data_IF_607241647511
#
_entry.id   IF_607241647511
#
_cell.length_a   1.000
_cell.length_b   1.000
_cell.length_c   1.000
_cell.angle_alpha   90.00
_cell.angle_beta   90.00
_cell.angle_gamma   90.00
#
_symmetry.space_group_name_H-M   'P 1'
#
loop_
_entity.id
_entity.type
_entity.pdbx_description
1 polymer ?
#
# COMPACT_ATOMS: atom_id res chain seq x y z
N UNK A 1 30.04 -16.49 3.00
CA UNK A 1 29.84 -17.41 4.52
C UNK A 1 30.28 -17.07 5.56
N UNK A 2 30.88 -16.75 5.95
CA UNK A 2 31.65 -16.07 7.42
C UNK A 2 30.42 -15.05 7.87
N UNK A 3 29.95 -14.18 7.03
CA UNK A 3 29.17 -13.26 7.48
C UNK A 3 27.87 -13.92 7.94
N UNK A 4 27.24 -14.62 6.78
CA UNK A 4 25.72 -15.26 7.03
C UNK A 4 26.01 -16.39 8.32
N UNK A 5 26.15 -16.79 8.32
CA UNK A 5 27.15 -17.98 9.91
C UNK A 5 26.95 -16.96 11.24
N UNK A 6 28.03 -15.72 11.26
CA UNK A 6 27.90 -14.60 12.35
C UNK A 6 26.29 -14.42 12.46
N UNK A 7 25.57 -13.64 11.75
CA UNK A 7 24.05 -13.81 11.57
C UNK A 7 22.94 -14.84 11.90
N UNK A 8 23.83 -15.80 11.76
CA UNK A 8 22.34 -16.98 12.19
C UNK A 8 22.89 -17.57 13.46
N UNK A 9 24.44 -17.01 14.22
CA UNK A 9 24.61 -16.99 15.31
C UNK A 9 24.05 -16.07 16.24
N UNK A 10 23.74 -15.03 15.95
CA UNK A 10 22.94 -13.77 16.17
C UNK A 10 21.60 -13.72 16.51
N UNK A 11 21.07 -14.53 15.41
CA UNK A 11 19.35 -14.64 14.71
C UNK A 11 19.30 -16.23 14.61
N UNK A 12 19.20 -17.26 15.21
CA UNK A 12 18.81 -18.33 15.25
C UNK A 12 17.78 -18.57 13.78
N UNK A 13 16.96 -17.43 14.08
CA UNK A 13 15.92 -17.98 12.99
C UNK A 13 15.96 -17.18 11.45
N UNK A 14 16.86 -16.23 11.59
CA UNK A 14 17.98 -15.73 10.03
C UNK A 14 17.60 -17.27 8.90
N UNK A 15 16.73 -17.11 8.02
CA UNK A 15 16.64 -17.69 6.73
C UNK A 15 17.24 -17.33 5.98
N UNK A 16 18.04 -18.16 5.11
CA UNK A 16 18.54 -17.31 3.85
C UNK A 16 18.69 -18.18 2.46
N UNK A 17 17.92 -17.93 1.78
CA UNK A 17 17.58 -18.86 0.44
C UNK A 17 18.46 -18.06 -0.67
N UNK A 18 19.01 -19.28 -1.64
CA UNK A 18 19.78 -18.68 -2.63
C UNK A 18 19.62 -19.75 -3.66
N UNK A 19 19.35 -18.83 -5.14
CA UNK A 19 19.05 -19.18 -6.43
C UNK A 19 20.15 -19.45 -7.07
N UNK A 20 21.04 -20.43 -7.46
CA UNK A 20 22.03 -20.61 -8.19
C UNK A 20 21.88 -21.14 -9.59
N UNK A 21 22.79 -20.21 -10.97
CA UNK A 21 22.67 -21.02 -11.89
C UNK A 21 23.25 -22.20 -11.99
N UNK A 22 23.29 -22.55 -13.15
CA UNK A 22 24.28 -24.04 -13.71
C UNK A 22 25.71 -23.85 -13.64
N UNK A 23 26.56 -22.90 -13.32
CA UNK A 23 27.87 -22.13 -13.44
C UNK A 23 28.42 -22.43 -11.89
N UNK A 24 27.09 -22.49 -11.09
CA UNK A 24 26.94 -22.41 -9.28
C UNK A 24 27.00 -20.58 -9.09
N UNK A 25 26.93 -19.44 -10.12
CA UNK A 25 26.49 -18.19 -9.29
C UNK A 25 25.60 -17.98 -9.46
N UNK A 26 25.09 -16.90 -7.84
CA UNK A 26 24.06 -16.62 -7.12
C UNK A 26 23.26 -15.53 -8.45
N UNK A 27 21.78 -16.24 -8.96
CA UNK A 27 20.93 -16.22 -9.13
C UNK A 27 20.16 -14.85 -8.50
N UNK A 28 19.49 -15.19 -7.39
CA UNK A 28 19.34 -14.62 -6.31
C UNK A 28 19.01 -14.73 -4.94
N UNK A 29 19.51 -14.08 -4.57
CA UNK A 29 20.04 -14.20 -2.69
C UNK A 29 18.25 -13.86 -1.83
N UNK A 30 17.62 -14.39 -1.14
CA UNK A 30 16.32 -13.78 -0.18
C UNK A 30 17.10 -13.85 0.67
N UNK A 31 16.73 -13.17 2.24
CA UNK A 31 17.22 -13.52 3.28
C UNK A 31 15.94 -12.45 3.65
N UNK A 32 15.27 -13.32 5.17
CA UNK A 32 14.59 -12.66 6.56
C UNK A 32 15.00 -13.06 7.50
N UNK A 33 14.81 -12.30 8.52
CA UNK A 33 15.50 -12.75 9.63
C UNK A 33 13.77 -13.21 10.65
N UNK A 34 14.79 -13.51 11.92
CA UNK A 34 13.62 -14.18 13.01
C UNK A 34 12.28 -12.88 13.24
N UNK A 35 12.54 -11.71 13.26
CA UNK A 35 11.99 -10.33 13.28
C UNK A 35 11.07 -10.37 11.85
N UNK A 36 11.59 -10.54 10.89
CA UNK A 36 11.13 -10.04 9.79
C UNK A 36 9.58 -11.31 9.91
N UNK A 37 10.02 -12.59 9.79
CA UNK A 37 8.89 -13.44 9.94
C UNK A 37 7.90 -13.57 10.92
N UNK A 38 8.48 -12.72 12.56
CA UNK A 38 7.50 -12.37 13.47
C UNK A 38 6.59 -11.66 12.77
N UNK A 39 6.62 -10.15 12.04
CA UNK A 39 6.13 -9.18 11.85
C UNK A 39 5.05 -9.49 10.68
N UNK A 40 5.92 -10.50 9.59
CA UNK A 40 5.03 -10.83 8.71
C UNK A 40 3.75 -11.73 9.26
N UNK A 41 3.88 -12.42 10.20
CA UNK A 41 2.69 -13.06 10.91
C UNK A 41 2.05 -12.66 11.04
N UNK A 42 1.86 -11.11 11.82
CA UNK A 42 0.88 -10.17 12.37
C UNK A 42 0.49 -9.23 11.47
N UNK A 43 1.58 -9.07 10.53
CA UNK A 43 1.17 -7.81 9.65
C UNK A 43 1.37 -8.03 8.16
N UNK A 44 1.55 -9.11 7.73
CA UNK A 44 1.76 -9.29 6.58
C UNK A 44 0.52 -9.77 5.51
N UNK A 45 -0.87 -9.18 5.90
CA UNK A 45 -1.76 -9.55 5.28
C UNK A 45 -1.50 -7.93 3.80
N UNK A 46 -0.63 -7.64 3.98
CA UNK A 46 -0.49 -6.64 2.84
C UNK A 46 1.01 -5.75 2.69
N UNK A 47 1.20 -6.44 1.24
CA UNK A 47 2.81 -6.14 1.07
C UNK A 47 2.98 -5.57 0.09
N UNK A 48 3.61 -4.29 0.09
CA UNK A 48 4.65 -3.37 -0.59
C UNK A 48 5.75 -4.45 -1.52
N UNK A 49 5.98 -4.13 -2.91
CA UNK A 49 7.18 -5.02 -3.17
C UNK A 49 7.43 -4.18 -4.44
N UNK A 50 9.13 -3.75 -4.50
CA UNK A 50 9.89 -2.60 -5.94
C UNK A 50 10.89 -3.21 -5.11
N UNK A 51 11.75 -3.09 -7.05
CA UNK A 51 12.79 -3.50 -7.09
C UNK A 51 13.80 -2.25 -7.89
N UNK A 52 14.81 -1.16 -6.97
CA UNK A 52 14.64 0.09 -7.49
C UNK A 52 16.34 -0.05 -7.38
N UNK A 53 17.26 -0.81 -6.39
CA UNK A 53 18.23 -0.42 -5.61
C UNK A 53 19.46 -1.32 -6.56
N UNK A 54 19.94 -0.27 -7.77
CA UNK A 54 21.22 -0.90 -8.12
C UNK A 54 22.76 -0.61 -8.05
N UNK A 55 23.18 -0.53 -6.47
CA UNK A 55 24.20 0.10 -6.08
C UNK A 55 25.50 -0.80 -5.47
N UNK A 56 25.15 -2.06 -5.22
CA UNK A 56 25.90 -3.04 -4.71
C UNK A 56 27.30 -3.38 -6.51
N UNK A 57 28.74 -3.70 -6.22
CA UNK A 57 29.61 -3.84 -6.96
C UNK A 57 28.71 -4.53 -8.48
N UNK A 58 27.84 -5.57 -8.11
CA UNK A 58 27.33 -6.36 -9.40
C UNK A 58 26.43 -5.64 -9.69
N UNK A 59 25.82 -4.90 -9.56
CA UNK A 59 24.59 -3.77 -10.43
C UNK A 59 23.30 -4.78 -9.96
N UNK A 60 23.06 -5.65 -9.10
CA UNK A 60 22.45 -5.92 -9.16
C UNK A 60 20.82 -5.63 -8.02
N UNK A 61 19.85 -5.73 -9.04
CA UNK A 61 18.68 -5.04 -7.98
C UNK A 61 18.56 -5.53 -6.93
N UNK A 62 18.41 -5.22 -5.97
CA UNK A 62 17.88 -5.13 -4.54
C UNK A 62 16.23 -4.88 -4.53
N UNK A 63 15.62 -5.96 -3.71
CA UNK A 63 14.29 -5.59 -3.37
C UNK A 63 13.82 -5.73 -1.93
N UNK A 64 12.93 -5.04 -1.89
CA UNK A 64 12.36 -5.24 -0.83
C UNK A 64 10.80 -5.44 -0.45
N UNK A 65 10.79 -6.62 0.73
CA UNK A 65 8.78 -6.58 1.04
C UNK A 65 8.73 -5.62 2.14
N UNK A 66 7.85 -4.93 2.10
CA UNK A 66 7.48 -3.98 3.01
C UNK A 66 6.17 -4.29 3.40
N UNK A 67 5.67 -3.56 4.59
CA UNK A 67 4.41 -3.58 5.27
C UNK A 67 4.02 -2.71 5.88
N UNK A 68 2.69 -2.77 6.65
CA UNK A 68 2.48 -1.69 7.86
C UNK A 68 2.46 -2.06 9.28
N UNK A 69 2.66 -1.71 10.63
CA UNK A 69 2.81 -2.43 11.89
C UNK A 69 1.23 -1.76 11.85
N UNK A 70 0.86 -2.01 13.17
CA UNK A 70 -0.36 -1.40 14.29
C UNK A 70 -0.32 0.29 14.36
N UNK A 71 1.01 0.47 14.09
CA UNK A 71 1.25 2.07 14.61
C UNK A 71 0.93 2.64 12.93
N UNK A 72 1.01 2.26 11.80
CA UNK A 72 1.31 2.63 9.95
C UNK A 72 2.23 2.88 9.94
N UNK A 73 3.96 2.28 10.80
CA UNK A 73 5.16 2.34 10.68
C UNK A 73 5.02 1.33 9.13
N UNK A 74 6.27 1.68 8.83
CA UNK A 74 6.99 1.09 7.58
C UNK A 74 7.71 -0.35 8.20
N UNK A 75 7.44 -1.67 7.85
CA UNK A 75 8.20 -2.72 8.59
C UNK A 75 8.32 -3.58 7.50
N UNK A 76 9.68 -4.12 7.81
CA UNK A 76 10.41 -4.88 6.57
C UNK A 76 10.27 -6.43 6.87
N UNK A 77 9.82 -6.87 5.92
CA UNK A 77 9.67 -8.47 5.86
C UNK A 77 10.72 -9.10 5.33
N UNK A 78 11.64 -8.77 4.35
CA UNK A 78 12.44 -9.64 3.90
C UNK A 78 13.14 -8.29 2.81
N UNK A 79 14.26 -8.69 1.98
CA UNK A 79 15.40 -8.28 1.68
C UNK A 79 16.15 -9.18 0.43
N UNK A 80 15.71 -9.30 -0.63
CA UNK A 80 15.97 -9.99 -1.86
C UNK A 80 17.45 -9.25 -3.11
N UNK A 81 18.29 -9.95 -2.93
CA UNK A 81 19.41 -9.65 -4.16
C UNK A 81 19.08 -10.45 -5.65
N UNK A 82 18.30 -9.96 -6.50
CA UNK A 82 18.37 -10.32 -7.88
C UNK A 82 19.37 -9.80 -8.93
N UNK A 83 19.98 -10.77 -9.76
CA UNK A 83 20.55 -10.95 -10.75
C UNK A 83 19.67 -10.00 -12.04
N UNK A 84 18.72 -11.01 -12.10
CA UNK A 84 17.69 -10.97 -13.41
C UNK A 84 16.33 -10.38 -13.10
N UNK A 85 15.55 -9.88 -13.56
CA UNK A 85 14.13 -9.24 -13.36
C UNK A 85 13.14 -9.16 -14.07
N UNK A 86 13.43 -11.21 -14.22
CA UNK A 86 12.79 -12.28 -15.42
C UNK A 86 11.59 -12.76 -14.58
N UNK A 87 10.43 -13.13 -15.23
CA UNK A 87 8.83 -14.09 -14.49
C UNK A 87 9.64 -15.23 -13.77
N UNK A 88 10.39 -15.77 -14.31
CA UNK A 88 10.81 -16.96 -13.59
C UNK A 88 11.66 -16.67 -11.86
N UNK A 89 12.56 -15.40 -12.05
CA UNK A 89 13.30 -15.57 -10.95
C UNK A 89 12.43 -14.69 -10.39
N UNK A 90 11.13 -13.81 -10.39
CA UNK A 90 10.49 -13.38 -9.43
C UNK A 90 9.27 -14.31 -9.35
N UNK A 91 8.88 -15.54 -9.83
CA UNK A 91 8.10 -16.74 -9.79
C UNK A 91 8.69 -17.44 -8.35
N UNK A 92 10.42 -17.65 -8.28
CA UNK A 92 11.13 -18.45 -7.57
C UNK A 92 11.42 -17.45 -6.08
N UNK A 93 11.36 -15.85 -6.39
CA UNK A 93 11.39 -15.15 -5.46
C UNK A 93 10.50 -14.96 -4.50
N UNK A 94 8.83 -14.90 -4.88
CA UNK A 94 7.91 -14.81 -4.52
C UNK A 94 7.33 -16.51 -3.57
N UNK A 95 7.46 -17.59 -4.46
CA UNK A 95 7.14 -18.87 -3.95
C UNK A 95 8.00 -18.77 -2.20
N UNK A 96 9.32 -18.95 -2.55
CA UNK A 96 10.59 -18.92 -1.58
C UNK A 96 10.23 -18.05 -0.79
N UNK A 97 9.85 -16.93 -0.55
CA UNK A 97 9.04 -15.90 0.59
C UNK A 97 8.26 -16.83 0.92
N UNK A 98 7.16 -16.84 0.47
CA UNK A 98 5.84 -17.44 1.35
C UNK A 98 6.02 -18.87 1.98
N UNK A 99 6.97 -19.24 1.56
CA UNK A 99 7.33 -20.68 1.99
C UNK A 99 8.58 -20.12 3.56
N UNK A 100 9.13 -19.22 3.08
CA UNK A 100 9.54 -19.16 4.60
C UNK A 100 8.60 -18.31 5.49
N UNK A 101 7.81 -17.90 5.12
CA UNK A 101 7.17 -17.15 6.24
C UNK A 101 5.37 -18.24 6.06
N UNK A 102 6.02 -19.08 6.37
CA UNK A 102 4.89 -20.74 7.14
C UNK A 102 4.04 -20.50 5.79
N UNK A 103 3.85 -20.44 4.81
CA UNK A 103 2.77 -20.61 3.47
C UNK A 103 1.75 -19.71 3.99
N UNK A 104 1.60 -18.97 4.71
CA UNK A 104 0.71 -17.47 4.61
C UNK A 104 0.86 -16.19 3.63
N UNK A 105 0.04 -16.43 2.42
CA UNK A 105 0.24 -15.94 1.18
C UNK A 105 -0.75 -14.55 1.76
N UNK A 106 -0.17 -13.17 1.48
CA UNK A 106 -0.77 -11.92 1.99
C UNK A 106 -2.11 -11.73 1.16
N UNK A 107 -2.86 -11.16 1.81
CA UNK A 107 -4.57 -10.52 1.10
C UNK A 107 -3.80 -9.67 -0.45
N UNK A 108 -3.09 -8.70 -0.44
CA UNK A 108 -2.64 -7.62 -1.60
C UNK A 108 -1.76 -7.49 -1.26
N UNK A 109 -0.87 -7.89 -2.60
CA UNK A 109 0.26 -6.90 -3.17
C UNK A 109 0.78 -5.89 -4.07
N UNK A 110 1.06 -5.16 -3.83
CA UNK A 110 1.47 -3.58 -4.77
C UNK A 110 2.61 -3.62 -5.12
N UNK A 111 2.63 -3.65 -6.18
CA UNK A 111 3.83 -3.74 -7.22
C UNK A 111 3.92 -2.06 -7.99
N UNK A 112 5.15 -1.97 -9.11
CA UNK A 112 5.13 -1.09 -10.02
C UNK A 112 4.31 -2.19 -11.05
N UNK A 113 4.46 -1.50 -12.70
CA UNK A 113 3.69 -2.11 -14.04
C UNK A 113 4.20 -2.90 -14.30
N UNK A 114 5.53 -3.76 -14.10
CA UNK A 114 6.82 -4.77 -14.44
C UNK A 114 5.63 -5.70 -15.02
N UNK A 115 5.56 -6.22 -16.42
CA UNK A 115 5.03 -7.81 -16.72
C UNK A 115 5.41 -8.83 -16.25
N UNK A 116 6.88 -8.95 -15.72
CA UNK A 116 7.56 -9.91 -15.26
C UNK A 116 6.63 -10.48 -13.72
N UNK A 117 6.43 -9.53 -13.03
CA UNK A 117 5.94 -9.76 -11.71
C UNK A 117 4.68 -9.76 -11.75
N UNK A 118 3.72 -9.51 -12.68
CA UNK A 118 2.06 -9.89 -13.04
C UNK A 118 2.48 -11.59 -13.07
N UNK A 119 2.69 -11.93 -13.88
CA UNK A 119 2.95 -13.79 -14.32
C UNK A 119 3.46 -14.57 -12.93
N UNK A 120 4.44 -14.04 -12.59
CA UNK A 120 4.80 -14.56 -10.99
C UNK A 120 3.92 -14.66 -10.32
N UNK A 121 3.45 -12.83 -9.74
CA UNK A 121 2.67 -13.50 -8.76
C UNK A 121 0.90 -14.05 -8.88
N UNK A 122 0.72 -14.25 -10.01
CA UNK A 122 -0.13 -15.34 -10.46
C UNK A 122 -0.07 -16.56 -10.30
N UNK A 123 1.44 -17.03 -10.62
CA UNK A 123 2.01 -18.19 -10.52
C UNK A 123 2.00 -18.39 -8.68
N UNK A 124 2.65 -17.96 -8.28
CA UNK A 124 2.97 -17.88 -6.86
C UNK A 124 2.14 -17.41 -5.67
N UNK A 125 1.13 -16.70 -6.02
CA UNK A 125 0.30 -15.93 -4.71
C UNK A 125 -1.45 -16.01 -5.70
N UNK A 126 -2.02 -17.37 -5.81
CA UNK A 126 -3.08 -17.28 -6.54
C UNK A 126 -4.40 -16.38 -5.96
N UNK A 127 -4.48 -16.63 -4.87
CA UNK A 127 -5.10 -15.94 -3.93
C UNK A 127 -5.04 -14.28 -3.27
N UNK A 128 -3.94 -13.85 -3.86
CA UNK A 128 -3.25 -12.57 -3.68
C UNK A 128 -4.11 -11.92 -4.49
N UNK A 129 -4.78 -10.48 -4.17
CA UNK A 129 -4.83 -9.40 -4.92
C UNK A 129 -3.59 -8.44 -5.76
N UNK A 130 -3.48 -8.96 -7.00
CA UNK A 130 -2.18 -7.66 -7.69
C UNK A 130 -2.87 -6.16 -7.32
N UNK A 131 -2.09 -5.26 -6.82
CA UNK A 131 -2.26 -3.67 -7.21
C UNK A 131 -1.12 -3.15 -7.87
N UNK A 132 -1.60 -2.27 -8.72
CA UNK A 132 -0.34 -1.40 -9.18
C UNK A 132 -0.35 -0.23 -8.44
N UNK A 133 0.82 0.28 -8.39
CA UNK A 133 1.18 1.43 -7.46
C UNK A 133 0.40 2.86 -8.66
N UNK A 134 -0.39 3.36 -7.46
CA UNK A 134 -1.05 4.27 -7.88
C UNK A 134 -0.01 5.63 -8.51
N UNK A 135 1.28 6.21 -7.71
CA UNK A 135 2.26 6.90 -8.38
C UNK A 135 2.50 6.35 -9.84
N UNK A 136 3.13 5.00 -9.71
CA UNK A 136 3.42 4.28 -10.99
C UNK A 136 2.61 4.37 -11.96
N UNK A 137 1.32 4.44 -12.24
CA UNK A 137 0.47 4.90 -12.86
C UNK A 137 0.38 6.41 -13.13
N UNK A 138 0.12 7.60 -12.32
CA UNK A 138 -0.21 8.82 -12.48
C UNK A 138 1.27 9.07 -12.97
N UNK A 139 2.90 8.31 -13.17
CA UNK A 139 3.91 8.80 -13.66
C UNK A 139 3.70 8.67 -15.16
N UNK A 140 3.63 7.48 -15.59
CA UNK A 140 3.61 6.51 -16.78
C UNK A 140 2.56 6.92 -17.74
N UNK A 141 1.25 7.37 -17.16
CA UNK A 141 0.30 8.30 -17.81
C UNK A 141 0.92 9.62 -18.33
N UNK A 142 1.64 10.30 -17.58
CA UNK A 142 2.27 11.51 -17.57
C UNK A 142 3.16 11.38 -18.68
N UNK A 143 4.05 10.26 -18.64
CA UNK A 143 5.53 9.92 -20.07
C UNK A 143 4.73 10.04 -21.46
N UNK A 144 3.50 8.93 -21.33
CA UNK A 144 3.10 8.38 -22.37
C UNK A 144 2.01 9.23 -23.37
N UNK A 145 1.44 10.13 -22.66
CA UNK A 145 0.93 11.12 -23.53
C UNK A 145 0.80 12.08 -23.00
N UNK A 146 2.17 12.75 -22.31
CA UNK A 146 2.65 13.95 -22.10
C UNK A 146 2.10 15.37 -22.89
N UNK A 147 1.60 15.32 -24.49
CA UNK A 147 1.37 16.27 -24.89
C UNK A 147 -0.30 17.00 -24.47
N UNK A 148 -1.16 15.60 -24.35
CA UNK A 148 -2.45 15.90 -23.66
C UNK A 148 -2.30 16.45 -21.54
N UNK A 149 -0.88 16.04 -21.40
CA UNK A 149 -0.89 15.88 -20.03
C UNK A 149 -0.20 17.23 -19.02
N UNK A 150 -0.53 18.63 -19.95
CA UNK A 150 -0.20 19.55 -19.69
C UNK A 150 -1.31 20.57 -18.43
N UNK A 151 -0.74 21.51 -18.19
CA UNK A 151 -1.43 22.30 -17.16
C UNK A 151 -2.89 23.12 -17.80
N UNK A 152 -2.81 23.43 -19.70
CA UNK A 152 -3.81 23.77 -19.85
C UNK A 152 -5.05 23.16 -20.59
N UNK A 153 -4.34 21.70 -20.90
CA UNK A 153 -5.44 20.84 -21.34
C UNK A 153 -7.13 20.06 -20.41
N UNK A 154 -6.49 20.19 -18.81
CA UNK A 154 -7.52 19.79 -18.02
C UNK A 154 -7.60 18.42 -17.72
N UNK A 155 -6.81 17.70 -18.75
CA UNK A 155 -7.06 16.12 -18.88
C UNK A 155 -6.15 15.87 -17.39
N UNK A 156 -5.40 16.29 -16.76
CA UNK A 156 -4.72 15.80 -15.49
C UNK A 156 -5.47 16.37 -14.61
N UNK A 157 -6.41 17.26 -14.16
CA UNK A 157 -7.04 17.88 -13.59
C UNK A 157 -8.56 16.23 -13.63
N UNK A 158 -9.09 16.08 -14.45
CA UNK A 158 -9.63 14.75 -14.41
C UNK A 158 -9.81 13.32 -14.57
N UNK A 159 -8.40 13.41 -14.62
CA UNK A 159 -7.77 11.81 -14.76
C UNK A 159 -7.46 11.93 -12.99
N UNK A 160 -7.04 12.79 -12.21
CA UNK A 160 -6.50 12.75 -10.83
C UNK A 160 -8.13 12.52 -10.02
N UNK A 161 -9.19 13.07 -10.69
CA UNK A 161 -10.19 13.17 -9.99
C UNK A 161 -10.92 11.54 -10.10
N UNK A 162 -10.69 11.02 -11.84
CA UNK A 162 -10.79 9.14 -11.78
C UNK A 162 -10.36 8.00 -11.15
N UNK A 163 -8.86 8.95 -10.68
CA UNK A 163 -8.33 7.64 -10.18
C UNK A 163 -8.58 8.03 -8.29
N UNK A 164 -8.61 9.25 -8.13
CA UNK A 164 -8.86 9.97 -6.39
C UNK A 164 -10.09 9.16 -6.01
N UNK A 165 -10.91 9.98 -6.87
CA UNK A 165 -12.52 10.12 -5.73
C UNK A 165 -13.46 9.18 -6.31
N UNK A 166 -13.52 8.72 -7.71
CA UNK A 166 -14.49 7.57 -8.06
C UNK A 166 -14.29 6.47 -7.59
N UNK A 167 -15.00 5.79 -6.66
CA UNK A 167 -15.55 4.82 -5.86
C UNK A 167 -16.07 3.84 -6.03
N UNK A 168 -16.89 3.75 -7.66
CA UNK A 168 -18.44 2.85 -8.09
C UNK A 168 -17.84 2.35 -9.25
N UNK A 169 -17.84 1.33 -9.75
CA UNK A 169 -17.42 0.35 -10.83
C UNK A 169 -18.20 1.76 -12.20
N UNK A 170 -19.42 1.38 -12.34
CA UNK A 170 -20.14 2.32 -13.42
C UNK A 170 -19.99 3.39 -13.44
N UNK A 171 -19.43 4.26 -12.36
CA UNK A 171 -19.25 5.81 -12.74
C UNK A 171 -17.82 6.14 -13.50
N UNK A 172 -16.71 4.67 -12.69
CA UNK A 172 -15.34 4.75 -13.38
C UNK A 172 -15.17 4.41 -15.02
N UNK A 173 -16.44 3.33 -15.14
CA UNK A 173 -16.70 3.50 -16.78
C UNK A 173 -16.85 4.59 -17.56
N UNK A 174 -17.63 4.86 -16.97
CA UNK A 174 -18.12 6.22 -17.60
C UNK A 174 -17.74 7.20 -17.85
N UNK A 175 -16.80 7.65 -17.08
CA UNK A 175 -15.62 8.83 -16.67
C UNK A 175 -14.54 8.70 -16.92
N UNK A 176 -14.20 7.37 -17.62
CA UNK A 176 -13.30 6.42 -18.41
C UNK A 176 -13.17 7.01 -19.61
N UNK A 177 -14.13 6.30 -20.00
CA UNK A 177 -14.94 6.79 -22.05
C UNK A 177 -15.03 8.53 -21.83
N UNK A 178 -15.52 8.88 -21.30
CA UNK A 178 -15.84 10.38 -21.55
C UNK A 178 -14.44 11.24 -21.78
N UNK A 179 -13.32 10.74 -20.73
CA UNK A 179 -12.24 11.19 -20.34
C UNK A 179 -11.33 11.17 -21.77
N UNK A 180 -11.03 9.59 -22.15
CA UNK A 180 -10.72 9.19 -23.57
C UNK A 180 -10.79 10.05 -24.75
N UNK A 181 -12.21 10.05 -25.01
CA UNK A 181 -13.11 10.54 -26.20
C UNK A 181 -12.90 12.04 -26.01
N UNK A 182 -13.16 12.81 -24.61
CA UNK A 182 -13.12 13.88 -24.63
C UNK A 182 -11.93 14.91 -24.82
N UNK A 183 -10.49 13.95 -24.71
CA UNK A 183 -9.12 14.10 -24.95
C UNK A 183 -8.85 13.88 -26.38
N UNK A 184 -8.97 12.86 -26.90
CA UNK A 184 -8.83 12.15 -28.20
C UNK A 184 -7.77 11.08 -27.76
N UNK A 185 -7.69 10.46 -26.85
CA UNK A 185 -6.87 9.66 -26.42
C UNK A 185 -7.36 8.02 -26.34
N UNK A 186 -8.78 7.61 -26.94
CA UNK A 186 -8.93 6.45 -26.87
C UNK A 186 -7.85 5.45 -28.07
N UNK A 187 -7.53 5.98 -28.32
CA UNK A 187 -6.62 5.36 -29.68
C UNK A 187 -5.30 5.46 -29.14
N UNK A 188 -4.90 5.29 -28.12
CA UNK A 188 -3.51 5.93 -27.23
C UNK A 188 -3.20 4.70 -27.04
N UNK A 189 -2.46 3.68 -27.40
CA UNK A 189 -1.97 2.38 -27.10
C UNK A 189 -1.92 2.11 -25.44
N UNK A 190 -0.92 3.19 -24.94
CA UNK A 190 -0.70 2.95 -23.42
C UNK A 190 -2.34 3.28 -22.86
N UNK A 191 -3.18 3.75 -23.21
CA UNK A 191 -4.54 3.91 -22.31
C UNK A 191 -5.03 3.23 -22.84
N UNK A 192 -5.14 2.40 -23.62
CA UNK A 192 -5.78 1.10 -23.96
C UNK A 192 -5.29 0.08 -23.38
N UNK A 193 -4.34 -0.53 -23.23
CA UNK A 193 -3.18 -1.00 -22.25
C UNK A 193 -3.56 -0.58 -20.53
N UNK A 194 -3.64 0.57 -19.98
CA UNK A 194 -4.45 1.20 -18.99
C UNK A 194 -5.73 0.59 -18.73
N UNK A 195 -6.68 0.87 -19.67
CA UNK A 195 -7.94 0.42 -19.51
C UNK A 195 -7.72 -1.09 -18.87
N UNK A 196 -7.35 -1.56 -20.08
CA UNK A 196 -7.34 -3.62 -19.90
C UNK A 196 -7.16 -3.72 -18.52
N UNK A 197 -5.92 -3.16 -18.14
CA UNK A 197 -5.48 -3.37 -16.34
C UNK A 197 -6.05 -2.35 -15.17
N UNK A 198 -7.70 -2.22 -15.54
CA UNK A 198 -8.38 -1.27 -14.56
C UNK A 198 -8.52 -1.66 -13.21
N UNK A 199 -8.88 -3.19 -13.17
CA UNK A 199 -8.96 -3.80 -12.39
C UNK A 199 -7.54 -3.98 -10.93
N UNK A 200 -6.02 -3.46 -11.59
CA UNK A 200 -5.28 -3.51 -11.00
C UNK A 200 -4.80 -2.26 -10.33
N UNK A 201 -5.43 -1.26 -10.86
CA UNK A 201 -5.13 0.27 -10.02
C UNK A 201 -6.75 1.04 -9.75
N UNK A 202 -7.22 1.06 -10.51
CA UNK A 202 -8.70 1.42 -10.36
C UNK A 202 -9.23 1.50 -9.11
N UNK A 203 -9.40 2.64 -7.77
CA UNK A 203 -9.64 2.65 -6.75
C UNK A 203 -11.27 1.22 -6.39
N UNK A 204 -12.20 1.70 -7.66
CA UNK A 204 -13.28 0.91 -7.26
C UNK A 204 -13.54 -0.58 -7.16
N UNK A 205 -12.16 -0.82 -8.00
CA UNK A 205 -11.99 -2.53 -7.88
C UNK A 205 -11.31 -3.12 -7.23
N UNK A 206 -10.57 -2.16 -6.13
CA UNK A 206 -10.39 -3.08 -4.38
C UNK A 206 -11.35 -2.30 -3.21
N UNK A 207 -12.65 -2.13 -4.25
CA UNK A 207 -13.49 -2.27 -2.58
C UNK A 207 -13.97 -3.25 -1.58
N UNK A 208 -13.84 -3.78 -0.66
CA UNK A 208 -14.09 -4.98 -0.11
C UNK A 208 -12.52 -5.50 0.07
N UNK A 209 -11.56 -4.86 -0.56
CA UNK A 209 -10.23 -5.56 -0.39
C UNK A 209 -9.50 -5.10 0.18
N UNK A 210 -8.64 -5.54 1.67
CA UNK A 210 -7.77 -4.83 2.40
C UNK A 210 -6.57 -4.40 1.87
N UNK A 211 -6.06 -3.37 2.07
CA UNK A 211 -4.77 -2.61 1.59
C UNK A 211 -4.09 -1.72 2.43
N UNK A 212 -4.60 -1.60 3.58
CA UNK A 212 -3.98 -1.27 5.06
C UNK A 212 -3.74 0.31 4.77
N UNK A 213 -4.70 0.95 3.39
CA UNK A 213 -4.54 2.29 3.68
C UNK A 213 -3.34 2.67 2.61
N UNK A 214 -2.35 1.56 2.12
CA UNK A 214 -1.36 1.82 1.08
C UNK A 214 -1.99 1.66 -0.27
N UNK A 215 -1.83 2.95 -1.23
CA UNK A 215 -2.18 2.62 -2.73
C UNK A 215 -0.63 3.35 -3.57
N UNK A 216 0.66 2.96 -3.06
CA UNK A 216 1.58 3.46 -3.75
C UNK A 216 2.75 2.67 -3.00
N UNK A 217 3.91 2.11 -3.86
CA UNK A 217 5.25 1.94 -3.46
C UNK A 217 5.93 2.89 -2.51
N UNK A 218 5.21 3.54 -2.00
CA UNK A 218 6.23 4.92 -1.45
C UNK A 218 6.81 4.72 -0.03
N UNK A 219 6.23 3.68 0.51
CA UNK A 219 7.04 3.33 1.73
C UNK A 219 8.23 1.96 1.52
N UNK A 220 8.10 1.02 0.55
CA UNK A 220 9.57 0.51 0.02
C UNK A 220 10.31 1.96 -0.25
N UNK A 221 9.85 2.73 -1.64
CA UNK A 221 10.53 3.80 -2.00
C UNK A 221 11.48 4.47 -1.03
N UNK A 222 10.47 4.74 0.08
CA UNK A 222 11.14 5.49 1.28
C UNK A 222 12.19 4.80 2.15
N UNK A 223 12.23 3.16 1.80
CA UNK A 223 12.85 2.42 2.81
C UNK A 223 13.92 2.53 1.66
N UNK A 224 14.06 2.61 0.51
CA UNK A 224 15.17 1.98 -0.91
C UNK A 224 15.90 3.59 -0.40
N UNK A 225 15.09 4.56 -0.11
CA UNK A 225 16.12 5.66 -0.24
C UNK A 225 16.80 6.07 1.73
N UNK A 226 16.13 5.15 2.51
CA UNK A 226 16.92 5.37 3.82
C UNK A 226 18.11 4.44 3.65
N UNK A 227 17.91 2.94 2.92
CA UNK A 227 19.04 2.05 2.62
C UNK A 227 20.45 3.15 2.34
N UNK A 228 19.89 3.72 1.01
CA UNK A 228 21.09 4.92 0.24
C UNK A 228 21.67 5.35 1.61
N UNK A 229 21.28 5.99 2.73
CA UNK A 229 21.99 6.74 3.39
C UNK A 229 23.39 5.72 4.05
N UNK A 230 22.53 4.35 4.06
CA UNK A 230 23.88 3.31 5.27
C UNK A 230 24.54 2.90 4.13
N UNK A 231 24.35 2.60 2.58
CA UNK A 231 24.77 1.81 1.66
C UNK A 231 25.87 2.42 0.82
N UNK A 232 26.92 2.56 0.85
CA UNK A 232 27.96 3.05 0.06
C UNK A 232 27.51 2.64 -1.32
N UNK A 233 28.07 3.48 -2.65
CA UNK A 233 28.07 3.54 -4.12
C UNK A 233 29.31 2.46 -4.31
N UNK A 234 28.62 0.78 -5.27
CA UNK A 234 29.51 0.02 -5.59
C UNK A 234 30.01 -0.57 -3.92
N UNK A 235 29.38 -0.68 -3.27
CA UNK A 235 29.40 -1.54 -2.04
C UNK A 235 29.39 -3.00 -2.78
N UNK A 236 31.08 -4.42 -1.87
CA UNK A 236 30.64 -5.13 -2.09
C UNK A 236 29.79 -5.69 -1.03
N UNK A 237 28.99 -7.31 -1.70
CA UNK A 237 27.89 -7.78 -1.35
C UNK A 237 28.00 -7.94 0.62
N UNK A 238 28.97 -8.15 0.79
CA UNK A 238 29.03 -8.47 2.35
C UNK A 238 29.11 -7.40 3.12
N UNK A 239 29.50 -6.00 2.47
CA UNK A 239 29.40 -4.40 3.09
C UNK A 239 28.02 -4.29 3.20
N UNK A 240 27.28 -4.78 1.79
CA UNK A 240 25.82 -4.44 1.72
C UNK A 240 25.40 -5.40 2.93
N UNK A 241 24.84 -6.40 2.87
CA UNK A 241 24.27 -7.53 4.15
C UNK A 241 24.65 -6.68 5.31
N UNK A 242 25.72 -6.55 6.01
CA UNK A 242 26.02 -5.78 7.01
C UNK A 242 25.60 -4.18 7.09
N UNK A 243 25.00 -3.64 6.07
CA UNK A 243 24.73 -2.43 6.71
C UNK A 243 23.16 -2.36 6.41
N UNK A 244 22.83 -3.71 5.25
CA UNK A 244 21.27 -3.53 5.77
C UNK A 244 20.57 -4.40 6.87
N UNK A 245 21.60 -4.97 7.30
CA UNK A 245 21.24 -5.46 9.40
C UNK A 245 20.87 -4.55 9.85
N UNK A 246 22.24 -3.43 9.84
CA UNK A 246 22.42 -2.10 10.77
C UNK A 246 20.62 -1.27 10.16
N UNK A 247 20.56 -1.22 9.21
CA UNK A 247 19.64 -0.63 8.91
C UNK A 247 18.34 -1.43 9.39
N UNK A 248 18.14 -2.44 9.11
CA UNK A 248 16.87 -3.71 9.90
C UNK A 248 16.83 -3.02 11.77
N UNK A 249 18.35 -3.07 12.16
CA UNK A 249 18.11 -2.63 13.74
C UNK A 249 17.90 -1.18 13.96
N UNK A 250 18.15 -0.13 13.14
CA UNK A 250 17.46 0.93 13.51
C UNK A 250 15.99 0.96 13.48
N UNK A 251 15.66 0.38 12.41
CA UNK A 251 14.12 0.21 12.35
C UNK A 251 13.40 -0.42 13.24
N UNK A 252 13.71 -1.69 13.91
CA UNK A 252 13.51 -2.21 15.43
C UNK A 252 13.40 -0.85 16.51
N UNK A 253 14.65 -0.33 16.45
CA UNK A 253 14.48 1.07 17.34
C UNK A 253 13.47 1.59 17.15
N UNK A 254 13.27 2.30 16.09
CA UNK A 254 12.24 3.15 15.94
C UNK A 254 10.83 2.52 16.28
N UNK A 255 10.73 1.22 15.83
CA UNK A 255 9.49 0.36 16.66
C UNK A 255 9.01 0.24 17.90
N UNK A 256 10.24 -0.21 18.95
CA UNK A 256 10.48 0.19 20.22
C UNK A 256 10.29 1.01 20.78
N UNK A 257 10.57 2.25 20.22
CA UNK A 257 10.25 3.99 20.95
C UNK A 257 8.78 4.14 21.00
N UNK A 258 7.93 3.81 19.66
CA UNK A 258 6.59 3.93 19.36
C UNK A 258 6.22 3.01 20.41
N UNK A 259 6.35 1.45 20.56
CA UNK A 259 5.94 0.62 21.73
C UNK A 259 5.73 1.28 22.99
N UNK A 260 6.72 1.81 23.48
CA UNK A 260 7.45 2.85 24.56
C UNK A 260 6.59 3.78 24.80
N UNK A 261 6.21 4.98 23.97
CA UNK A 261 5.33 5.89 23.74
C UNK A 261 3.84 5.34 23.83
N UNK A 262 3.35 4.47 23.70
CA UNK A 262 2.07 4.18 23.16
C UNK A 262 1.70 3.38 24.88
N UNK A 263 2.40 2.91 25.29
CA UNK A 263 2.64 2.17 26.75
C UNK A 263 2.59 3.27 27.56
N UNK A 264 3.40 4.42 27.55
CA UNK A 264 3.52 5.38 28.65
C UNK A 264 3.01 7.10 28.26
N UNK A 265 2.34 7.17 27.57
CA UNK A 265 1.57 8.76 27.34
C UNK A 265 0.52 8.00 27.18
N UNK A 266 -0.54 8.41 28.09
CA UNK A 266 -1.97 9.24 27.96
C UNK A 266 -2.48 9.00 26.79
N UNK A 267 -3.21 8.55 26.12
CA UNK A 267 -3.99 9.02 25.00
C UNK A 267 -4.62 10.55 25.14
N UNK A 268 -4.80 11.15 24.43
CA UNK A 268 -4.88 12.88 24.01
C UNK A 268 -6.13 12.75 23.49
N UNK A 269 -7.20 13.37 24.48
CA UNK A 269 -9.10 13.06 23.66
C UNK A 269 -8.95 14.40 23.20
N UNK A 270 -9.19 14.92 21.77
CA UNK A 270 -9.66 15.94 20.99
C UNK A 270 -11.09 16.08 21.67
N UNK A 271 -11.90 15.63 21.60
CA UNK A 271 -13.52 15.66 22.17
C UNK A 271 -13.84 14.63 23.83
N UNK A 272 -14.98 14.72 23.40
CA UNK A 272 -16.03 14.32 24.80
C UNK A 272 -17.09 12.85 24.53
N UNK A 273 -16.79 12.86 23.05
CA UNK A 273 -17.61 11.89 22.08
C UNK A 273 -17.35 10.43 22.58
N UNK A 274 -18.40 9.33 23.52
CA UNK A 274 -17.77 8.75 23.80
C UNK A 274 -17.31 7.32 22.71
N UNK A 275 -17.79 7.56 21.16
CA UNK A 275 -17.10 6.67 20.27
C UNK A 275 -15.49 6.88 20.12
N UNK A 276 -15.09 8.50 20.43
CA UNK A 276 -13.72 8.20 20.99
C UNK A 276 -12.67 7.72 22.08
N UNK A 277 -13.93 7.30 22.84
CA UNK A 277 -12.92 6.30 24.35
C UNK A 277 -13.22 5.26 23.92
N UNK A 278 -14.40 4.78 23.02
CA UNK A 278 -14.37 3.24 22.59
C UNK A 278 -13.04 2.82 22.06
N UNK A 279 -12.56 3.97 21.13
CA UNK A 279 -11.54 4.11 19.73
C UNK A 279 -10.60 3.79 20.33
N UNK A 280 -10.17 5.27 21.86
CA UNK A 280 -8.98 5.03 22.14
C UNK A 280 -8.72 3.59 23.32
N UNK A 281 -9.82 3.00 23.22
CA UNK A 281 -10.02 1.09 23.91
C UNK A 281 -9.13 -0.05 22.83
N UNK A 282 -9.07 0.49 21.89
CA UNK A 282 -8.70 -0.71 20.89
C UNK A 282 -7.33 -0.15 20.18
N UNK A 283 -7.54 1.48 20.24
CA UNK A 283 -6.50 1.82 18.51
C UNK A 283 -5.13 2.28 19.13
N UNK A 284 -4.20 1.37 18.94
CA UNK A 284 -2.48 2.62 19.11
C UNK A 284 -2.86 3.92 19.12
N UNK A 285 -1.80 4.16 19.60
CA UNK A 285 -2.22 5.92 19.26
C UNK A 285 -1.88 6.47 18.71
N UNK A 286 -0.82 5.90 17.34
CA UNK A 286 -1.25 6.43 16.24
C UNK A 286 -1.86 6.43 15.31
N UNK A 287 -2.75 5.38 15.41
CA UNK A 287 -4.36 4.84 14.89
C UNK A 287 -5.34 5.97 15.15
N UNK A 288 -5.56 6.22 16.37
CA UNK A 288 -6.18 6.88 17.54
C UNK A 288 -6.44 8.07 16.92
N UNK A 289 -4.98 8.82 16.43
CA UNK A 289 -4.63 10.49 16.03
C UNK A 289 -5.31 10.23 14.78
N UNK A 290 -5.27 9.24 13.59
CA UNK A 290 -6.02 9.60 12.61
C UNK A 290 -6.96 9.38 12.61
N UNK A 291 -8.05 8.31 13.70
CA UNK A 291 -9.51 8.38 13.82
C UNK A 291 -9.76 9.76 14.40
N UNK A 292 -9.13 9.97 15.24
CA UNK A 292 -9.39 11.97 15.52
C UNK A 292 -9.67 12.27 14.74
N UNK A 293 -8.77 12.88 13.28
CA UNK A 293 -8.54 13.60 12.51
C UNK A 293 -10.02 13.58 11.48
N UNK A 294 -10.65 11.55 11.20
CA UNK A 294 -11.84 11.68 10.34
C UNK A 294 -12.95 12.17 11.69
N UNK A 295 -13.09 12.28 12.62
CA UNK A 295 -13.71 12.42 13.57
C UNK A 295 -13.69 13.98 13.57
N UNK A 296 -12.84 14.95 13.71
CA UNK A 296 -12.67 15.88 13.61
C UNK A 296 -13.64 16.49 12.05
N UNK A 297 -12.97 15.72 10.92
CA UNK A 297 -13.49 16.11 9.27
C UNK A 297 -14.90 15.66 9.42
N UNK A 298 -15.75 14.94 9.76
CA UNK A 298 -17.18 14.36 10.28
C UNK A 298 -17.72 15.81 10.33
N UNK A 299 -17.53 16.91 10.84
CA UNK A 299 -18.67 18.05 11.47
C UNK A 299 -18.69 18.43 10.09
N UNK A 300 -17.55 18.69 9.28
CA UNK A 300 -18.09 19.18 8.09
C UNK A 300 -19.37 18.71 6.95
N UNK A 301 -19.75 17.91 7.51
CA UNK A 301 -20.72 16.87 6.40
C UNK A 301 -22.31 16.62 6.80
N UNK A 302 -23.17 16.80 6.79
CA UNK A 302 -24.41 16.83 6.80
C UNK A 302 -24.95 15.25 5.95
N UNK A 303 -25.96 15.25 6.57
CA UNK A 303 -26.97 14.19 6.71
C UNK A 303 -28.19 14.12 6.19
N UNK A 304 -28.72 13.57 5.63
CA UNK A 304 -29.45 13.45 5.13
C UNK A 304 -30.61 12.29 5.02
N UNK A 305 -31.72 11.53 5.52
CA UNK A 305 -31.98 10.02 5.60
C UNK A 305 -32.75 9.87 4.60
N UNK A 306 -32.27 8.73 3.94
CA UNK A 306 -33.12 7.93 2.59
C UNK A 306 -33.86 6.75 3.84
N UNK A 307 -33.78 6.03 4.39
CA UNK A 307 -34.48 5.61 4.94
C UNK A 307 -34.01 5.00 6.83
N UNK A 308 -34.94 5.95 7.41
CA UNK A 308 -34.99 6.37 8.92
C UNK A 308 -34.19 4.80 9.62
N UNK A 309 -33.09 4.99 9.95
CA UNK A 309 -32.11 3.97 10.97
C UNK A 309 -31.82 3.08 10.19
N UNK A 310 -32.08 2.85 8.75
CA UNK A 310 -31.09 2.19 8.15
C UNK A 310 -30.30 2.52 6.73
N UNK A 311 -30.57 3.78 6.30
CA UNK A 311 -29.73 4.32 5.12
C UNK A 311 -29.67 6.19 5.11
N UNK A 312 -28.89 6.58 5.07
CA UNK A 312 -28.36 7.92 4.58
C UNK A 312 -27.25 8.68 3.57
N UNK A 313 -27.75 9.43 3.33
CA UNK A 313 -26.95 10.13 2.11
C UNK A 313 -26.36 11.43 3.19
N UNK A 314 -25.04 11.34 2.73
CA UNK A 314 -23.83 12.08 3.58
C UNK A 314 -23.05 13.08 2.46
N UNK A 315 -23.08 14.32 2.40
CA UNK A 315 -22.43 15.51 1.92
C UNK A 315 -21.39 16.49 2.25
N UNK A 316 -20.71 17.09 2.03
CA UNK A 316 -20.11 18.16 2.73
C UNK A 316 -20.97 19.32 2.18
N UNK A 317 -20.98 19.99 3.64
CA UNK A 317 -21.91 20.79 4.30
C UNK A 317 -21.35 22.06 3.07
N UNK A 318 -22.62 22.85 2.19
CA UNK A 318 -22.45 23.76 1.51
C UNK A 318 -21.76 25.05 2.03
N UNK A 319 -20.63 25.51 1.52
CA UNK A 319 -20.02 27.07 1.78
C UNK A 319 -21.39 28.05 1.40
N UNK A 320 -21.50 27.89 0.63
CA UNK A 320 -22.77 28.70 -0.17
C UNK A 320 -24.19 28.18 -1.38
N UNK A 321 -25.43 28.76 -1.14
CA UNK A 321 -26.47 28.18 -1.76
C UNK A 321 -25.78 27.59 -3.21
N UNK A 322 -25.32 27.86 -4.16
CA UNK A 322 -25.17 27.57 -5.31
C UNK A 322 -24.18 26.46 -5.34
N UNK A 323 -23.65 25.99 -4.23
CA UNK A 323 -22.78 24.74 -4.77
C UNK A 323 -23.38 23.60 -3.91
N UNK A 324 -24.72 23.73 -3.12
CA UNK A 324 -25.98 22.82 -2.88
C UNK A 324 -26.01 21.84 -3.94
N UNK A 325 -25.98 21.88 -5.23
CA UNK A 325 -26.24 21.13 -6.23
C UNK A 325 -25.29 20.14 -7.20
N UNK A 326 -23.83 20.95 -6.45
CA UNK A 326 -22.93 19.69 -7.05
C UNK A 326 -21.95 19.17 -5.80
N UNK A 327 -22.52 18.93 -4.83
CA UNK A 327 -22.69 18.04 -3.87
C UNK A 327 -22.13 16.74 -4.15
N UNK A 328 -20.85 15.93 -3.77
CA UNK A 328 -20.32 14.89 -3.87
C UNK A 328 -21.16 13.93 -2.51
N UNK A 329 -22.35 12.93 -3.01
CA UNK A 329 -23.22 12.19 -2.21
C UNK A 329 -22.19 10.69 -1.68
N UNK A 330 -22.54 10.57 -0.79
CA UNK A 330 -21.80 9.10 -0.05
C UNK A 330 -23.01 8.34 0.84
N UNK A 331 -23.17 7.02 0.24
CA UNK A 331 -24.39 6.44 0.54
C UNK A 331 -23.66 5.93 1.99
N UNK A 332 -24.20 5.69 3.30
CA UNK A 332 -24.00 4.89 4.26
C UNK A 332 -25.19 4.32 4.44
N UNK A 333 -25.00 3.05 4.91
CA UNK A 333 -26.05 1.45 5.37
C UNK A 333 -25.92 1.60 6.69
N UNK A 334 -26.92 1.63 6.97
CA UNK A 334 -27.20 0.71 9.00
C UNK A 334 -27.51 -0.75 8.70
N UNK A 335 -26.31 -1.66 9.07
CA UNK A 335 -26.80 -3.06 9.30
C UNK A 335 -27.08 -3.72 11.03
N UNK A 336 -27.79 -4.83 10.54
CA UNK A 336 -27.71 -5.94 12.09
C UNK A 336 -28.04 -4.67 13.16
N UNK A 337 -29.16 -4.33 13.08
CA UNK A 337 -29.71 -3.12 14.10
C UNK A 337 -28.66 -2.12 15.06
N UNK A 338 -27.80 -1.67 13.83
CA UNK A 338 -26.83 -0.60 13.95
C UNK A 338 -25.52 -1.42 14.85
N UNK A 339 -24.97 -2.38 14.28
CA UNK A 339 -24.02 -3.20 14.80
C UNK A 339 -22.88 -2.92 13.64
N UNK A 340 -23.79 -2.63 12.38
CA UNK A 340 -22.51 -2.62 11.63
C UNK A 340 -22.94 -1.46 10.41
N UNK A 341 -21.59 -0.45 10.36
CA UNK A 341 -22.14 0.70 9.75
C UNK A 341 -21.02 0.52 7.82
N UNK A 342 -21.68 0.86 7.34
CA UNK A 342 -21.24 0.46 5.37
C UNK A 342 -21.16 1.84 4.35
N UNK A 343 -19.99 1.97 4.29
CA UNK A 343 -20.10 3.45 3.75
C UNK A 343 -19.67 2.53 2.32
N UNK A 344 -19.96 3.34 1.26
CA UNK A 344 -19.80 3.69 -0.26
C UNK A 344 -18.24 3.60 -0.49
N UNK A 345 -17.45 4.80 0.03
CA UNK A 345 -16.39 4.99 -0.20
C UNK A 345 -15.39 4.41 0.05
N UNK A 346 -16.10 3.17 0.92
CA UNK A 346 -14.60 1.76 0.54
C UNK A 346 -13.75 2.09 1.80
N UNK A 347 -13.41 2.92 2.72
CA UNK A 347 -12.24 3.29 3.42
C UNK A 347 -12.27 2.07 4.25
N UNK A 348 -13.16 1.70 5.06
CA UNK A 348 -13.11 0.75 6.41
C UNK A 348 -12.48 -0.37 5.61
N UNK A 349 -13.16 -0.84 4.30
CA UNK A 349 -12.68 -2.17 3.86
C UNK A 349 -11.28 -1.71 3.38
N UNK A 350 -10.51 -0.58 2.98
CA UNK A 350 -9.46 -0.46 2.52
C UNK A 350 -8.21 -0.13 3.41
N UNK A 351 -8.49 0.14 4.44
CA UNK A 351 -7.71 0.44 5.75
C UNK A 351 -8.14 0.24 7.06
N UNK A 352 -9.41 -0.36 7.63
CA UNK A 352 -9.37 -0.96 8.52
C UNK A 352 -10.37 0.08 9.72
N UNK A 353 -10.71 1.22 9.18
CA UNK A 353 -10.79 2.13 10.17
C UNK A 353 -12.26 2.98 9.45
N UNK A 354 -13.18 3.29 10.29
CA UNK A 354 -14.31 4.54 9.56
C UNK A 354 -13.96 5.51 9.53
N UNK A 355 -14.80 6.11 8.38
CA UNK A 355 -14.57 7.17 7.84
C UNK A 355 -15.54 8.50 8.49
N UNK A 356 -14.94 9.34 8.03
CA UNK A 356 -15.80 11.18 8.42
C UNK A 356 -17.27 10.54 7.98
N UNK A 357 -17.53 10.19 6.87
CA UNK A 357 -18.74 9.66 6.47
C UNK A 357 -19.62 9.20 7.38
N UNK A 358 -18.96 7.71 7.67
CA UNK A 358 -19.73 6.93 8.49
C UNK A 358 -20.20 7.42 10.11
N UNK A 359 -18.94 8.17 10.48
CA UNK A 359 -18.56 8.78 12.06
C UNK A 359 -19.86 9.70 11.95
N UNK A 360 -20.06 10.73 10.72
CA UNK A 360 -21.41 11.85 10.92
C UNK A 360 -22.91 11.22 11.45
N UNK A 361 -23.23 9.66 10.74
CA UNK A 361 -24.09 9.29 10.90
C UNK A 361 -24.40 8.52 12.33
#
# INVERSE_FOLDING_TARGET
MKLLQDMKMEDMNLKVEIDVDGDGRVRTMLWVTGKNRQDYFHFGDVVTFDTTYKTNLYNMPFALFVGVNNHFQSVIFGGALMREETEAAFNWLFKTFVALMNDKHPVTILTDQALAMKGAIESALPNTKHRWCKWHVLRDVKGNIGHVYNKSSGFKKEFNKLVNDVTCVDEFESKWLSLVNRFNVSDNEYMVRLYDKRAMWAKPYFKGIFCAGMTSTQRSESANHMLKQYIPRSSPMHVFVRQYNKFLGSRMSDEAREFHLNANKSRTYESTYPIEDDAASIYTRSVLLKFQDELYKCGSYVVTPVVHGAQYMVSVAPSKVKDATKRKWRNVKIDDDGQFINCNCGMFDHVGMLCRHALKV
#
